data_IF_941328918369
#
_entry.id   IF_941328918369
#
_cell.length_a   1.000
_cell.length_b   1.000
_cell.length_c   1.000
_cell.angle_alpha   90.00
_cell.angle_beta   90.00
_cell.angle_gamma   90.00
#
_symmetry.space_group_name_H-M   'P 1'
#
loop_
_entity.id
_entity.type
_entity.pdbx_description
1 polymer ?
#
# COMPACT_ATOMS: atom_id res chain seq x y z
N UNK A 1 13.91 -8.91 -27.61
CA UNK A 1 14.33 -9.71 -26.76
C UNK A 1 13.61 -9.36 -25.20
N UNK A 2 12.78 -10.54 -24.92
CA UNK A 2 12.26 -10.39 -23.71
C UNK A 2 13.52 -10.06 -22.39
N UNK A 3 13.26 -9.20 -21.74
CA UNK A 3 14.57 -8.89 -20.56
C UNK A 3 13.69 -9.86 -19.11
N UNK A 4 14.40 -10.85 -19.34
CA UNK A 4 13.72 -11.86 -18.67
C UNK A 4 13.76 -11.48 -16.89
N UNK A 5 14.80 -10.95 -16.67
CA UNK A 5 15.17 -10.31 -15.36
C UNK A 5 14.66 -9.04 -15.11
N UNK A 6 13.70 -8.58 -15.69
CA UNK A 6 13.42 -7.12 -15.49
C UNK A 6 11.80 -7.11 -15.27
N UNK A 7 11.26 -6.30 -14.22
CA UNK A 7 10.14 -5.97 -13.58
C UNK A 7 9.56 -4.42 -13.72
N UNK A 8 8.63 -4.74 -14.36
CA UNK A 8 7.74 -3.58 -14.22
C UNK A 8 6.56 -3.21 -13.12
N UNK A 9 6.78 -2.60 -11.89
CA UNK A 9 5.68 -2.44 -10.92
C UNK A 9 5.00 -1.36 -11.03
N UNK A 10 3.71 -0.91 -10.90
CA UNK A 10 2.91 0.11 -11.11
C UNK A 10 2.10 0.18 -9.67
N UNK A 11 1.81 1.95 -9.44
CA UNK A 11 0.71 1.92 -8.63
C UNK A 11 -0.29 1.95 -9.15
N UNK A 12 -1.74 2.25 -8.69
CA UNK A 12 -2.77 1.94 -9.23
C UNK A 12 -3.64 2.76 -9.54
N UNK A 13 -4.04 3.89 -8.18
CA UNK A 13 -4.49 5.59 -8.62
C UNK A 13 -3.48 6.44 -9.15
N UNK A 14 -4.17 7.12 -9.81
CA UNK A 14 -3.28 8.11 -10.63
C UNK A 14 -2.02 7.63 -11.43
N UNK A 15 -1.77 6.26 -11.52
CA UNK A 15 -0.94 5.69 -11.95
C UNK A 15 -1.12 4.91 -13.68
N UNK A 16 -2.11 4.09 -13.28
CA UNK A 16 -2.66 3.09 -14.44
C UNK A 16 -4.09 3.67 -14.68
N UNK A 17 -4.94 4.00 -13.44
CA UNK A 17 -6.87 4.59 -13.63
C UNK A 17 -6.27 6.01 -12.74
N UNK A 18 -7.59 7.19 -13.38
CA UNK A 18 -7.80 7.98 -12.51
C UNK A 18 -8.42 7.65 -11.33
N UNK A 19 -7.88 8.04 -10.18
CA UNK A 19 -8.10 7.91 -9.02
C UNK A 19 -9.44 7.57 -8.50
N UNK A 20 -9.81 5.92 -8.15
CA UNK A 20 -10.92 5.47 -7.91
C UNK A 20 -12.11 5.19 -8.98
N UNK A 21 -11.26 5.26 -10.21
CA UNK A 21 -11.75 4.57 -11.56
C UNK A 21 -11.15 3.39 -12.23
N UNK A 22 -11.63 3.13 -13.24
CA UNK A 22 -11.15 1.91 -13.94
C UNK A 22 -10.53 2.72 -14.91
N UNK A 23 -8.85 1.59 -15.45
CA UNK A 23 -8.30 2.04 -16.25
C UNK A 23 -8.84 1.90 -17.85
N UNK A 24 -8.28 2.88 -18.55
CA UNK A 24 -8.52 2.49 -20.17
C UNK A 24 -8.25 1.52 -20.84
N UNK A 25 -9.11 1.20 -21.35
CA UNK A 25 -8.93 -0.01 -22.59
C UNK A 25 -7.33 -0.22 -23.63
N UNK A 26 -6.90 1.55 -23.56
CA UNK A 26 -5.84 1.80 -24.52
C UNK A 26 -4.64 1.51 -22.92
N UNK A 27 -4.77 2.03 -21.71
CA UNK A 27 -3.50 1.79 -20.86
C UNK A 27 -3.75 -0.30 -20.63
N UNK A 28 -4.79 -0.69 -20.91
CA UNK A 28 -4.63 -2.14 -20.75
C UNK A 28 -3.80 -2.77 -21.75
N UNK A 29 -4.42 -2.46 -23.01
CA UNK A 29 -3.45 -3.02 -24.00
C UNK A 29 -2.38 -2.51 -24.19
N UNK A 30 -1.98 -1.44 -23.59
CA UNK A 30 -0.35 -0.87 -23.33
C UNK A 30 0.05 -1.76 -22.45
N UNK A 31 -0.68 -2.03 -21.16
CA UNK A 31 0.72 -3.62 -19.92
C UNK A 31 0.32 -4.29 -20.55
N UNK A 32 -0.33 -5.37 -21.51
CA UNK A 32 -0.67 -6.60 -22.46
C UNK A 32 0.35 -6.31 -23.01
N UNK A 33 0.74 -5.30 -23.86
CA UNK A 33 2.12 -5.69 -24.19
C UNK A 33 3.29 -5.33 -23.77
N UNK A 34 3.29 -4.54 -22.97
CA UNK A 34 4.49 -4.72 -22.15
C UNK A 34 4.96 -5.79 -21.03
N UNK A 35 3.74 -6.47 -20.96
CA UNK A 35 3.80 -7.99 -20.88
C UNK A 35 4.75 -8.64 -21.58
N UNK A 36 4.53 -8.93 -22.84
CA UNK A 36 5.31 -9.67 -23.64
C UNK A 36 7.15 -9.75 -23.72
N UNK A 37 7.15 -7.94 -23.02
CA UNK A 37 8.77 -7.42 -23.22
C UNK A 37 9.06 -7.62 -21.60
N UNK A 38 8.79 -7.50 -20.45
CA UNK A 38 9.25 -7.61 -19.45
C UNK A 38 7.83 -8.56 -18.36
N UNK A 39 8.51 -8.82 -17.17
CA UNK A 39 7.06 -8.87 -16.36
C UNK A 39 6.55 -7.69 -16.09
N UNK A 40 5.46 -7.66 -15.28
CA UNK A 40 4.61 -6.66 -14.74
C UNK A 40 3.89 -7.18 -13.05
N UNK A 41 3.65 -6.03 -12.39
CA UNK A 41 3.01 -6.04 -11.36
C UNK A 41 2.01 -4.56 -11.11
N UNK A 42 1.26 -5.20 -9.82
CA UNK A 42 0.73 -4.03 -9.41
C UNK A 42 1.00 -3.70 -8.23
N UNK A 43 0.70 -2.66 -7.55
CA UNK A 43 1.17 -2.84 -6.02
C UNK A 43 0.23 -1.34 -5.42
N UNK A 44 -1.12 -1.86 -5.13
CA UNK A 44 -2.19 -1.36 -4.36
C UNK A 44 -2.52 -1.18 -3.21
N UNK A 45 -2.75 -0.06 -2.49
CA UNK A 45 -2.93 0.15 -0.42
C UNK A 45 -4.61 -0.26 -0.43
N UNK A 46 -5.13 -0.71 -1.85
CA UNK A 46 -6.34 -0.75 -1.48
C UNK A 46 -6.31 -2.14 -1.46
N UNK A 47 -7.68 -2.71 -0.73
CA UNK A 47 -7.81 -4.52 -0.88
C UNK A 47 -8.18 -4.54 -2.92
N UNK A 48 -8.21 -6.60 -2.55
CA UNK A 48 -8.03 -6.83 -4.13
C UNK A 48 -9.39 -6.64 -4.87
N UNK A 49 -10.82 -5.99 -3.93
CA UNK A 49 -12.12 -6.23 -4.53
C UNK A 49 -11.93 -4.76 -4.96
N UNK A 50 -11.51 -3.78 -4.97
CA UNK A 50 -11.23 -2.47 -5.62
C UNK A 50 -10.12 -2.63 -6.42
N UNK A 51 -8.91 -3.45 -6.57
CA UNK A 51 -8.16 -3.96 -7.76
C UNK A 51 -8.56 -4.63 -8.76
N UNK A 52 -10.37 -5.36 -8.75
CA UNK A 52 -10.64 -5.63 -10.09
C UNK A 52 -11.69 -5.16 -10.49
N UNK A 53 -12.21 -3.94 -9.63
CA UNK A 53 -13.15 -3.30 -10.38
C UNK A 53 -11.79 -2.35 -11.28
N UNK A 54 -10.93 -1.71 -10.86
CA UNK A 54 -9.84 -0.69 -11.27
C UNK A 54 -9.12 -1.19 -12.82
N UNK A 55 -8.60 -2.42 -12.54
CA UNK A 55 -7.81 -3.19 -13.66
C UNK A 55 -8.29 -4.12 -14.51
N UNK A 56 -9.64 -5.10 -13.64
CA UNK A 56 -10.24 -6.40 -14.26
C UNK A 56 -11.66 -6.08 -14.61
N UNK A 57 -11.94 -6.69 -15.50
CA UNK A 57 -13.73 -6.89 -15.83
C UNK A 57 -14.32 -8.38 -15.01
N UNK A 58 -16.23 -7.97 -14.97
CA UNK A 58 -16.50 -9.47 -14.35
C UNK A 58 -16.45 -10.65 -15.01
N UNK A 59 -15.60 -10.59 -16.21
CA UNK A 59 -14.92 -11.90 -17.02
C UNK A 59 -13.46 -12.23 -16.71
N UNK A 60 -13.32 -11.31 -16.70
CA UNK A 60 -11.29 -10.83 -16.68
C UNK A 60 -10.67 -10.33 -15.15
N UNK A 61 -10.36 -11.72 -14.20
CA UNK A 61 -10.18 -11.80 -12.91
C UNK A 61 -8.45 -11.07 -13.36
N UNK A 62 -8.44 -9.84 -12.35
CA UNK A 62 -6.99 -8.59 -12.29
C UNK A 62 -6.03 -9.79 -12.02
N UNK A 63 -6.14 -10.60 -11.27
CA UNK A 63 -4.54 -11.66 -11.11
C UNK A 63 -4.49 -12.32 -12.63
N UNK A 64 -5.26 -12.51 -13.38
CA UNK A 64 -4.63 -12.85 -14.68
C UNK A 64 -3.61 -12.08 -15.54
N UNK A 65 -4.24 -10.76 -15.31
CA UNK A 65 -3.29 -9.44 -16.43
C UNK A 65 -2.37 -9.30 -16.22
N UNK A 66 -1.71 -9.55 -14.74
CA UNK A 66 -0.51 -9.07 -14.51
C UNK A 66 0.67 -10.41 -13.89
N UNK A 67 1.64 -10.49 -13.52
CA UNK A 67 2.80 -11.62 -12.93
C UNK A 67 2.54 -11.42 -11.83
N UNK A 68 2.51 -10.34 -11.58
CA UNK A 68 2.49 -10.20 -9.57
C UNK A 68 1.30 -9.27 -9.30
N UNK A 69 0.35 -9.41 -8.33
CA UNK A 69 -0.47 -8.41 -8.02
C UNK A 69 -0.43 -8.39 -6.44
N UNK A 70 -0.26 -7.30 -6.21
CA UNK A 70 0.00 -6.85 -4.63
C UNK A 70 -1.07 -6.00 -4.36
N UNK A 71 -2.09 -6.32 -3.44
CA UNK A 71 -3.16 -5.62 -2.87
C UNK A 71 -2.78 -5.38 -1.02
N UNK A 72 -3.02 -4.18 -0.45
CA UNK A 72 -2.61 -3.91 0.79
C UNK A 72 -1.13 -3.96 0.56
N UNK A 73 -0.49 -3.04 -0.09
CA UNK A 73 0.37 -3.51 -0.10
C UNK A 73 1.45 -4.74 -0.37
N UNK A 74 0.76 -5.55 -0.20
CA UNK A 74 1.45 -7.16 -0.86
C UNK A 74 1.12 -7.74 0.40
N UNK A 75 0.26 -6.90 1.36
CA UNK A 75 -0.31 -8.24 2.17
C UNK A 75 -1.18 -9.01 1.50
N UNK A 76 -1.82 -8.95 0.60
CA UNK A 76 -2.46 -9.88 0.02
C UNK A 76 -1.75 -9.57 -1.12
N UNK A 77 -1.45 -11.24 -1.97
CA UNK A 77 -0.15 -11.05 -2.87
C UNK A 77 -0.87 -12.07 -3.72
N UNK A 78 -0.98 -12.20 -5.34
CA UNK A 78 -0.68 -13.44 -6.40
C UNK A 78 0.49 -13.24 -7.02
N UNK A 79 0.95 -14.70 -7.38
CA UNK A 79 1.95 -14.30 -8.59
C UNK A 79 1.07 -15.51 -9.60
N UNK A 80 1.07 -14.68 -10.51
CA UNK A 80 0.72 -15.51 -12.45
C UNK A 80 -0.70 -16.31 -11.75
N UNK A 81 -1.92 -15.42 -10.88
CA UNK A 81 -2.54 -16.34 -10.77
C UNK A 81 -3.26 -16.98 -9.43
N UNK A 82 -1.68 -17.62 -9.16
CA UNK A 82 -1.74 -18.53 -7.78
C UNK A 82 -1.29 -17.65 -6.51
N UNK A 83 -2.51 -17.46 -5.26
CA UNK A 83 -2.08 -16.52 -4.24
C UNK A 83 -0.96 -16.97 -3.59
N UNK A 84 -0.30 -16.27 -2.75
CA UNK A 84 0.90 -15.74 -1.93
C UNK A 84 0.58 -16.11 -0.74
N UNK A 85 1.50 -16.43 -0.17
CA UNK A 85 1.13 -16.14 1.43
C UNK A 85 0.87 -15.01 2.13
N UNK A 86 -0.10 -14.89 2.85
CA UNK A 86 -0.98 -13.72 3.28
C UNK A 86 -0.26 -13.31 4.91
N UNK A 87 -0.45 -12.17 4.95
CA UNK A 87 0.02 -11.69 6.87
C UNK A 87 -1.12 -10.53 6.79
N UNK A 88 -1.13 -10.46 7.71
CA UNK A 88 -2.38 -9.53 8.75
C UNK A 88 -1.98 -9.04 10.15
N UNK A 89 -2.68 -7.49 10.47
CA UNK A 89 -2.00 -6.93 11.26
C UNK A 89 -1.54 -7.78 12.70
N UNK A 90 -2.94 -8.51 13.13
CA UNK A 90 -3.27 -9.20 14.44
C UNK A 90 -1.88 -10.27 14.40
N UNK A 91 -2.45 -11.03 13.36
CA UNK A 91 -1.05 -12.09 13.11
C UNK A 91 -0.19 -11.88 13.71
N UNK A 92 0.92 -10.47 13.18
CA UNK A 92 2.26 -9.45 12.95
C UNK A 92 2.41 -9.20 14.56
N UNK A 93 1.54 -8.49 14.94
CA UNK A 93 1.27 -7.85 16.59
C UNK A 93 0.89 -9.08 17.43
N UNK A 94 0.04 -10.22 17.31
CA UNK A 94 -0.30 -11.42 18.37
C UNK A 94 -1.68 -10.47 19.51
N UNK A 95 -2.52 -11.27 19.55
CA UNK A 95 -3.48 -11.15 20.28
C UNK A 95 -3.77 -9.96 21.60
N UNK A 96 -2.51 -10.39 22.19
CA UNK A 96 -2.39 -9.94 23.84
C UNK A 96 -2.14 -7.89 23.69
N UNK A 97 -1.14 -7.96 22.35
CA UNK A 97 -0.83 -6.50 21.93
C UNK A 97 -2.00 -5.64 21.84
N UNK A 98 -2.35 -6.71 20.52
CA UNK A 98 -3.65 -6.30 19.89
C UNK A 98 -4.54 -5.75 20.33
N UNK A 99 -5.01 -6.11 22.12
CA UNK A 99 -6.02 -5.96 22.64
C UNK A 99 -5.90 -4.59 23.38
N UNK A 100 -4.09 -4.44 24.44
CA UNK A 100 -4.10 -3.44 24.39
C UNK A 100 -3.72 -2.01 23.58
N UNK A 101 -3.46 -2.43 22.56
CA UNK A 101 -3.45 -1.32 21.34
C UNK A 101 -4.97 -0.47 20.99
N UNK A 102 -5.74 -1.75 20.94
CA UNK A 102 -7.23 -1.09 20.66
C UNK A 102 -8.00 -0.60 21.59
N UNK A 103 -7.92 -1.16 22.62
CA UNK A 103 -8.21 -0.55 24.06
C UNK A 103 -7.85 0.64 24.08
N UNK A 104 -6.34 0.97 24.49
CA UNK A 104 -5.74 2.00 24.52
C UNK A 104 -6.56 3.34 23.65
N UNK A 105 -6.44 3.20 22.34
CA UNK A 105 -6.95 3.44 21.14
C UNK A 105 -8.59 4.17 21.65
N UNK A 106 -9.09 3.38 21.76
CA UNK A 106 -11.01 3.44 22.32
C UNK A 106 -10.98 4.39 23.52
N UNK A 107 -10.18 4.16 24.81
CA UNK A 107 -10.05 5.04 25.59
C UNK A 107 -9.82 6.86 25.65
N UNK A 108 -8.85 6.43 24.51
CA UNK A 108 -8.04 7.84 24.30
C UNK A 108 -9.05 8.63 23.39
N UNK A 109 -9.63 8.05 22.20
CA UNK A 109 -11.15 8.93 21.66
C UNK A 109 -12.51 9.14 22.70
N UNK A 110 -12.49 8.36 23.15
CA UNK A 110 -13.30 8.93 24.12
C UNK A 110 -12.92 10.37 25.20
N UNK A 111 -12.18 10.05 25.74
CA UNK A 111 -11.73 11.67 26.31
C UNK A 111 -10.98 12.52 25.47
N UNK A 112 -11.47 12.55 24.33
CA UNK A 112 -11.06 13.81 23.55
C UNK A 112 -12.69 14.91 23.75
N UNK A 113 -12.26 15.70 23.62
CA UNK A 113 -13.25 16.91 23.30
C UNK A 113 -13.91 16.97 22.15
N UNK A 114 -13.21 16.93 20.82
CA UNK A 114 -13.93 16.73 19.75
C UNK A 114 -12.99 15.49 19.25
N UNK A 115 -13.22 14.15 18.80
CA UNK A 115 -12.35 13.08 17.97
C UNK A 115 -12.36 13.19 16.90
N UNK A 116 -11.16 12.48 16.02
CA UNK A 116 -11.47 12.45 14.77
C UNK A 116 -12.80 12.05 14.09
N UNK A 117 -13.15 12.48 12.97
CA UNK A 117 -14.54 12.43 12.91
C UNK A 117 -14.26 11.48 11.96
N UNK A 118 -15.64 10.44 11.93
CA UNK A 118 -15.76 9.24 11.40
C UNK A 118 -15.41 9.30 9.71
N UNK A 119 -15.35 7.75 9.16
CA UNK A 119 -15.06 7.94 7.46
C UNK A 119 -16.65 8.34 7.15
N UNK A 120 -17.61 8.41 7.93
CA UNK A 120 -18.86 7.98 7.45
C UNK A 120 -19.52 10.04 7.17
N UNK A 121 -18.62 10.75 7.65
CA UNK A 121 -18.84 12.36 7.36
C UNK A 121 -19.04 12.95 6.02
N UNK A 122 -20.21 14.04 6.07
CA UNK A 122 -19.93 14.46 4.87
C UNK A 122 -18.40 15.30 4.21
N UNK A 123 -18.77 15.70 3.17
CA UNK A 123 -17.83 16.83 2.68
C UNK A 123 -17.36 17.75 3.48
N UNK A 124 -18.53 18.98 4.26
CA UNK A 124 -18.31 19.80 4.55
C UNK A 124 -17.93 19.69 6.31
N UNK A 125 -18.31 18.07 6.63
CA UNK A 125 -17.80 17.96 8.13
C UNK A 125 -16.15 17.65 7.67
N UNK A 126 -15.63 17.05 7.18
CA UNK A 126 -14.09 16.83 6.87
C UNK A 126 -13.63 18.00 6.31
N UNK A 127 -14.21 18.88 5.85
CA UNK A 127 -13.30 20.48 5.36
C UNK A 127 -13.49 21.54 7.13
N UNK A 128 -14.43 21.00 7.69
CA UNK A 128 -14.56 22.00 9.03
C UNK A 128 -13.30 21.36 9.75
N UNK A 129 -13.39 19.85 10.07
CA UNK A 129 -12.57 18.90 10.54
C UNK A 129 -11.24 19.21 10.55
N UNK A 130 -11.05 19.49 9.23
CA UNK A 130 -9.47 19.52 8.73
C UNK A 130 -8.71 20.85 9.05
N UNK A 131 -9.32 21.91 9.28
CA UNK A 131 -9.16 23.32 9.79
C UNK A 131 -9.06 23.05 10.92
N UNK A 132 -9.72 22.29 11.80
CA UNK A 132 -9.70 22.37 13.41
C UNK A 132 -8.73 21.80 13.69
N UNK A 133 -8.74 20.27 13.23
CA UNK A 133 -7.20 19.65 13.64
C UNK A 133 -5.84 20.33 13.10
N UNK A 134 -5.99 21.25 12.28
CA UNK A 134 -4.67 22.10 11.92
C UNK A 134 -4.39 22.82 12.68
N UNK A 135 -5.51 23.35 13.62
CA UNK A 135 -5.36 24.48 14.34
C UNK A 135 -4.54 23.89 16.18
N UNK A 136 -5.48 22.43 15.96
CA UNK A 136 -5.96 22.03 17.50
C UNK A 136 -4.37 20.76 17.91
N UNK A 137 -4.37 20.46 16.72
CA UNK A 137 -2.85 19.43 16.21
C UNK A 137 -3.76 17.85 17.34
N UNK A 138 -4.78 17.80 16.36
CA UNK A 138 -5.35 16.58 17.46
C UNK A 138 -5.06 15.18 17.36
N UNK A 139 -4.67 15.09 15.97
CA UNK A 139 -4.11 13.42 15.41
C UNK A 139 -2.51 13.30 15.56
N UNK A 140 -1.96 14.97 15.62
CA UNK A 140 -0.45 14.74 15.79
C UNK A 140 -0.35 14.20 17.46
N UNK A 141 -1.16 15.01 18.53
CA UNK A 141 -1.12 14.34 19.44
C UNK A 141 -1.29 13.07 19.87
N UNK A 142 -2.48 12.72 19.25
CA UNK A 142 -2.89 11.36 19.12
C UNK A 142 -1.73 10.30 18.87
N UNK A 143 -1.02 10.48 18.12
CA UNK A 143 0.10 9.83 17.03
C UNK A 143 1.41 9.68 18.13
N UNK A 144 1.73 10.95 18.89
CA UNK A 144 2.62 11.29 19.95
C UNK A 144 2.17 10.02 21.29
N UNK A 145 1.04 10.40 22.10
CA UNK A 145 0.39 9.40 23.02
C UNK A 145 0.71 8.12 22.34
N UNK A 146 0.11 6.98 21.37
CA UNK A 146 0.13 6.33 20.74
C UNK A 146 1.72 5.90 20.49
N UNK A 147 2.82 6.63 20.11
CA UNK A 147 4.02 6.14 19.60
C UNK A 147 4.87 6.41 21.58
N UNK A 148 4.58 7.21 22.66
CA UNK A 148 5.18 6.61 23.64
C UNK A 148 4.41 5.21 24.55
N UNK A 149 3.22 5.23 24.20
CA UNK A 149 2.78 3.68 25.12
C UNK A 149 3.23 2.53 24.41
N UNK A 150 2.98 2.60 23.11
CA UNK A 150 3.97 1.47 22.33
C UNK A 150 5.06 1.28 22.03
N UNK A 151 5.68 2.49 22.60
CA UNK A 151 7.19 2.67 21.77
C UNK A 151 8.14 1.79 21.26
N UNK A 152 7.94 0.21 22.15
CA UNK A 152 8.32 -1.17 22.35
C UNK A 152 7.71 -1.98 21.05
N UNK A 153 6.78 -1.38 20.34
CA UNK A 153 6.31 -2.36 18.74
C UNK A 153 6.86 -1.17 17.44
N UNK A 154 7.62 -1.86 16.71
CA UNK A 154 8.38 -1.28 15.33
C UNK A 154 6.65 -0.97 14.28
N UNK A 155 6.14 0.17 14.96
CA UNK A 155 4.74 0.69 14.29
C UNK A 155 5.16 2.02 13.89
N UNK A 156 4.73 2.29 12.57
CA UNK A 156 4.97 3.35 11.63
C UNK A 156 3.59 4.15 11.31
N UNK A 157 3.24 5.42 12.05
CA UNK A 157 2.28 6.13 12.02
C UNK A 157 2.08 6.78 10.47
N UNK A 158 0.87 7.15 9.92
CA UNK A 158 0.74 8.20 8.92
C UNK A 158 -0.28 9.23 8.62
N UNK A 159 0.07 10.28 9.06
CA UNK A 159 -1.75 11.28 8.85
C UNK A 159 -1.68 11.06 7.35
N UNK A 160 -2.85 11.13 6.84
CA UNK A 160 -3.18 10.96 5.63
C UNK A 160 -4.59 11.57 5.53
N UNK A 161 -4.95 12.36 4.28
CA UNK A 161 -5.97 13.15 3.94
C UNK A 161 -6.34 13.72 4.82
N UNK A 162 -8.07 14.33 5.41
CA UNK A 162 -8.49 15.15 5.85
C UNK A 162 -8.39 14.73 7.59
N UNK A 163 -9.01 13.73 7.81
CA UNK A 163 -9.41 13.23 9.30
C UNK A 163 -9.46 12.10 9.69
N UNK A 164 -8.08 11.30 8.94
CA UNK A 164 -7.42 10.00 9.91
C UNK A 164 -6.10 10.30 9.70
N UNK A 165 -5.57 8.87 10.41
CA UNK A 165 -4.11 8.77 10.07
C UNK A 165 -4.34 6.70 9.90
N UNK A 166 -2.89 6.29 9.50
CA UNK A 166 -3.01 5.22 9.66
C UNK A 166 -1.93 4.76 10.64
N UNK A 167 -2.14 3.47 11.18
CA UNK A 167 -1.10 2.40 12.25
C UNK A 167 -0.94 0.95 11.37
N UNK A 168 0.44 0.92 11.19
CA UNK A 168 0.88 -0.17 10.58
C UNK A 168 2.55 -0.50 11.04
N UNK A 169 2.84 -1.98 10.87
CA UNK A 169 4.15 -2.20 11.20
C UNK A 169 5.05 -1.73 10.54
N UNK A 170 6.35 -1.23 10.53
CA UNK A 170 7.51 -0.40 10.00
C UNK A 170 7.91 -1.06 8.60
N UNK A 171 7.80 -0.82 7.71
CA UNK A 171 8.03 -1.72 6.27
C UNK A 171 6.69 -1.93 5.42
N UNK A 172 5.45 -2.12 6.47
CA UNK A 172 4.14 -2.44 5.68
C UNK A 172 3.58 -1.63 4.79
N UNK A 173 4.50 -0.46 4.65
CA UNK A 173 4.20 0.32 3.29
C UNK A 173 4.26 -0.33 1.70
N UNK A 174 4.06 0.29 0.72
CA UNK A 174 4.16 -0.32 -0.42
C UNK A 174 5.74 -1.16 -0.81
N UNK A 175 6.84 -0.84 -0.26
CA UNK A 175 7.65 -1.45 -0.13
C UNK A 175 7.90 -3.01 0.27
N UNK A 176 6.50 -3.13 1.04
CA UNK A 176 6.65 -4.72 1.45
C UNK A 176 6.73 -6.08 0.44
N UNK A 177 5.83 -5.62 -0.81
CA UNK A 177 5.45 -6.32 -1.74
C UNK A 177 6.70 -7.06 -2.25
N UNK A 178 8.39 -6.10 -2.21
CA UNK A 178 9.21 -6.25 -2.47
C UNK A 178 10.11 -7.66 -1.70
N UNK A 179 9.28 -7.89 -0.90
CA UNK A 179 9.92 -9.00 -0.24
C UNK A 179 9.25 -10.61 -0.78
N UNK A 180 8.05 -10.39 -1.36
CA UNK A 180 7.41 -11.42 -2.18
C UNK A 180 8.58 -11.95 -3.81
N UNK A 181 9.13 -10.54 -4.37
CA UNK A 181 10.54 -10.59 -5.26
C UNK A 181 11.10 -11.52 -4.63
N UNK A 182 12.00 -11.67 -3.77
CA UNK A 182 12.98 -12.02 -2.97
C UNK A 182 13.03 -13.29 -2.64
N UNK A 183 11.43 -13.50 -2.40
CA UNK A 183 11.18 -15.08 -1.44
C UNK A 183 11.30 -15.51 -3.43
N UNK A 184 10.76 -15.22 -4.07
CA UNK A 184 10.37 -15.42 -5.46
C UNK A 184 12.02 -15.84 -5.91
N UNK A 185 12.96 -15.15 -6.06
CA UNK A 185 14.00 -15.65 -6.27
C UNK A 185 14.58 -16.50 -5.48
N UNK A 186 14.42 -16.98 -4.27
CA UNK A 186 15.01 -17.61 -3.51
C UNK A 186 14.21 -20.03 -3.81
N UNK A 187 13.34 -19.29 -4.28
CA UNK A 187 12.14 -20.55 -4.88
C UNK A 187 13.11 -21.78 -6.16
N UNK A 188 13.09 -22.67 -6.00
CA UNK A 188 13.46 -23.74 -7.23
C UNK A 188 12.73 -22.96 -8.62
N UNK A 189 13.34 -22.59 -9.22
CA UNK A 189 12.79 -21.88 -10.88
C UNK A 189 12.13 -20.83 -10.59
N UNK A 190 12.71 -20.06 -9.24
CA UNK A 190 12.75 -18.53 -9.34
C UNK A 190 13.06 -17.33 -10.03
N UNK A 191 12.70 -16.23 -10.31
CA UNK A 191 13.48 -15.23 -10.99
C UNK A 191 13.77 -14.33 -10.10
N UNK A 192 14.97 -14.22 -10.27
CA UNK A 192 15.91 -12.67 -9.84
C UNK A 192 15.59 -11.80 -10.25
N UNK A 193 14.62 -10.63 -10.11
CA UNK A 193 14.67 -9.43 -10.92
C UNK A 193 15.94 -8.34 -10.73
N UNK A 194 16.86 -8.72 -11.64
CA UNK A 194 17.88 -7.52 -11.04
C UNK A 194 17.17 -5.68 -11.93
N UNK A 195 16.54 -5.78 -12.68
CA UNK A 195 15.47 -4.11 -12.59
C UNK A 195 14.55 -4.37 -12.45
N UNK A 196 14.18 -3.52 -11.21
CA UNK A 196 12.42 -2.96 -11.17
C UNK A 196 12.25 -1.62 -11.49
N UNK A 197 11.43 -1.98 -12.49
CA UNK A 197 11.10 -0.46 -12.88
C UNK A 197 9.87 0.04 -11.16
N UNK A 198 9.84 1.18 -10.90
CA UNK A 198 8.70 1.44 -10.10
C UNK A 198 7.98 2.37 -11.20
N UNK A 199 6.59 2.83 -11.20
CA UNK A 199 6.13 4.15 -11.53
C UNK A 199 4.98 4.07 -10.75
N UNK A 200 4.94 5.22 -10.03
CA UNK A 200 3.18 5.71 -9.14
C UNK A 200 3.81 7.08 -9.36
N UNK A 201 2.58 8.02 -9.26
CA UNK A 201 2.10 9.77 -8.78
C UNK A 201 2.49 9.96 -7.96
N UNK A 202 2.50 9.30 -6.75
CA UNK A 202 2.87 10.07 -5.39
C UNK A 202 4.42 9.68 -5.08
N UNK A 203 5.30 10.12 -5.27
CA UNK A 203 6.54 9.61 -5.18
C UNK A 203 7.36 10.84 -4.49
N UNK A 204 6.90 11.61 -3.36
CA UNK A 204 7.66 12.45 -2.79
C UNK A 204 7.63 11.74 -1.06
N UNK A 205 8.61 12.32 -0.27
CA UNK A 205 9.16 11.78 0.98
C UNK A 205 7.72 12.08 1.93
N UNK A 206 7.06 11.03 2.31
CA UNK A 206 6.06 11.28 3.51
C UNK A 206 5.20 10.40 3.05
N UNK A 207 4.55 10.22 1.62
CA UNK A 207 3.81 9.71 1.09
C UNK A 207 3.67 7.89 0.44
N UNK A 208 3.72 6.91 0.99
CA UNK A 208 3.85 5.40 0.64
C UNK A 208 4.44 5.11 -0.47
N UNK A 209 5.88 5.64 -0.18
CA UNK A 209 7.05 5.39 -1.57
C UNK A 209 7.44 4.42 -1.45
N UNK A 210 7.43 3.63 -2.86
CA UNK A 210 8.40 2.53 -3.71
C UNK A 210 9.80 3.46 -3.86
N UNK A 211 10.95 3.47 -3.29
CA UNK A 211 11.88 3.94 -3.54
C UNK A 211 12.43 3.43 -4.81
N UNK A 212 12.85 4.17 -6.00
CA UNK A 212 13.33 3.83 -7.49
C UNK A 212 14.53 2.70 -6.50
N UNK A 213 14.19 1.60 -7.55
CA UNK A 213 15.46 0.45 -6.36
C UNK A 213 16.56 -0.36 -7.90
N UNK A 214 17.37 0.78 -8.27
CA UNK A 214 18.20 0.09 -9.33
C UNK A 214 19.09 -1.22 -8.58
N UNK A 215 18.70 -1.91 -8.08
CA UNK A 215 19.48 -3.34 -7.66
C UNK A 215 20.67 -3.17 -8.81
N UNK A 216 21.80 -2.63 -8.39
CA UNK A 216 23.29 -2.99 -9.19
C UNK A 216 24.27 -1.67 -8.02
N UNK A 217 24.13 -1.89 -6.82
CA UNK A 217 24.98 -1.39 -5.90
C UNK A 217 24.97 0.40 -5.55
N UNK A 218 24.10 0.91 -6.61
CA UNK A 218 24.06 2.53 -6.62
C UNK A 218 22.62 2.91 -6.06
N UNK A 219 22.53 3.34 -5.28
CA UNK A 219 20.92 4.22 -4.30
C UNK A 219 21.13 5.51 -5.38
N UNK A 220 20.54 5.54 -6.37
CA UNK A 220 20.01 6.91 -7.37
C UNK A 220 18.28 7.52 -6.64
N UNK A 221 18.55 8.05 -5.91
CA UNK A 221 17.69 9.11 -5.45
C UNK A 221 17.48 10.03 -6.32
N UNK A 222 15.96 10.26 -6.78
CA UNK A 222 15.53 11.75 -7.16
C UNK A 222 15.55 12.57 -5.89
#
# INVERSE_FOLDING_TARGET
MSDANTICLFDVDGTLSPARLSASAEMLSLLAALRQKCAIGYVGGSDMAKQQEQLGTAEIPVTSLFDFCFAENGLTAFKSGVPLQSNSFIKWIGETQYKELVSFILHYVADLDIPPIGRNASVVERNEYEVYDKEHHIREKFIEALKEKFSGLDLTYSIGGQISFDVFPTGWDKTYCLQHLENDAKRPGGIEYTTIHFFGDKTYKGEMIMRFMRIRGQLVTV
#
